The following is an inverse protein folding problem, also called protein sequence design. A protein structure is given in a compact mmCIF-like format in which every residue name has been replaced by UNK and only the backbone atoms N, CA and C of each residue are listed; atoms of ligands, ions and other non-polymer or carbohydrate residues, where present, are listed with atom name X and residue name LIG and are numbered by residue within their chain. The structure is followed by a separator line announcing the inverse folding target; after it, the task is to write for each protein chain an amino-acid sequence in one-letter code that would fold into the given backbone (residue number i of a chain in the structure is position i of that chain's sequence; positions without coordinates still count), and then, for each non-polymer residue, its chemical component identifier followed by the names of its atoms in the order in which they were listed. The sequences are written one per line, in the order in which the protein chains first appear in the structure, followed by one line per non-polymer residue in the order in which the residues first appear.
data_IF_236725476762
#
_entry.id   IF_236725476762
#
_cell.length_a   1.000
_cell.length_b   1.000
_cell.length_c   1.000
_cell.angle_alpha   90.00
_cell.angle_beta   90.00
_cell.angle_gamma   90.00
#
_symmetry.space_group_name_H-M   'P 1'
#
loop_
_entity.id
_entity.type
_entity.pdbx_description
1 polymer ?
#
# COMPACT_ATOMS: atom_id res chain seq x y z
N UNK A 1 -26.78 -4.16 -2.71
CA UNK A 1 -26.11 -3.83 -0.99
C UNK A 1 -26.97 -3.62 0.26
N UNK A 2 -26.52 -4.77 1.04
CA UNK A 2 -27.69 -5.43 2.12
C UNK A 2 -27.69 -4.25 3.34
N UNK A 3 -28.81 -4.24 3.48
CA UNK A 3 -29.15 -3.29 4.81
C UNK A 3 -28.20 -3.67 6.31
N UNK A 4 -27.30 -2.44 6.42
CA UNK A 4 -26.72 -2.40 7.38
C UNK A 4 -25.07 -2.84 6.74
N UNK A 5 -24.22 -3.06 5.95
CA UNK A 5 -22.90 -3.22 5.46
C UNK A 5 -22.49 -1.81 5.90
N UNK A 6 -21.64 -1.87 6.64
CA UNK A 6 -20.60 -0.20 6.99
C UNK A 6 -19.66 -0.79 6.84
N UNK A 7 -19.28 -0.04 5.41
CA UNK A 7 -17.67 0.33 5.13
C UNK A 7 -16.81 1.37 5.94
N UNK A 8 -16.56 0.55 7.39
CA UNK A 8 -16.15 1.95 8.10
C UNK A 8 -14.89 2.42 7.85
N UNK A 9 -14.18 1.22 6.61
CA UNK A 9 -12.66 1.18 5.83
C UNK A 9 -12.77 2.49 5.05
N UNK A 10 -13.47 2.71 4.90
CA UNK A 10 -13.84 3.71 3.86
C UNK A 10 -14.11 5.26 4.12
N UNK A 11 -14.51 5.55 5.15
CA UNK A 11 -14.99 6.50 5.58
C UNK A 11 -13.73 7.29 6.48
N UNK A 12 -12.85 6.79 7.56
CA UNK A 12 -11.88 7.47 8.31
C UNK A 12 -11.16 7.69 7.20
N UNK A 13 -10.70 9.13 7.44
CA UNK A 13 -9.44 9.98 6.59
C UNK A 13 -8.39 9.73 7.71
N UNK A 14 -7.08 9.24 7.47
CA UNK A 14 -6.29 9.14 8.51
C UNK A 14 -5.25 10.46 8.70
N UNK A 15 -4.94 10.85 9.97
CA UNK A 15 -4.01 12.11 10.04
C UNK A 15 -2.19 11.99 9.28
N UNK A 16 -2.23 10.36 8.98
CA UNK A 16 -1.04 10.29 8.29
C UNK A 16 -1.45 9.94 6.89
N UNK A 17 -0.57 10.60 5.95
CA UNK A 17 0.06 10.44 5.08
C UNK A 17 1.24 9.34 4.75
N UNK A 18 0.37 8.30 3.43
CA UNK A 18 1.66 7.52 2.56
C UNK A 18 2.87 8.67 2.15
N UNK A 19 4.42 8.73 1.94
CA UNK A 19 4.86 9.37 1.43
C UNK A 19 5.49 8.60 0.19
N UNK A 20 5.53 7.83 0.02
CA UNK A 20 5.97 6.59 -0.72
C UNK A 20 5.24 5.11 -1.00
N UNK A 21 4.71 4.59 -2.40
CA UNK A 21 3.53 3.86 -2.66
C UNK A 21 3.96 2.65 -2.20
N UNK A 22 4.67 2.07 -1.32
CA UNK A 22 4.92 0.90 -0.70
C UNK A 22 4.48 0.72 0.47
N UNK A 23 4.58 -0.54 1.35
CA UNK A 23 4.42 -0.79 2.73
C UNK A 23 5.36 -1.92 2.90
N UNK A 24 5.88 -2.56 4.14
CA UNK A 24 6.26 -3.63 4.40
C UNK A 24 6.11 -3.91 5.69
N UNK A 25 6.35 -5.47 6.28
CA UNK A 25 5.53 -5.94 7.93
C UNK A 25 6.39 -6.89 7.72
N UNK A 26 6.88 -7.30 9.17
CA UNK A 26 7.67 -8.39 9.78
C UNK A 26 7.41 -9.70 10.30
N UNK A 27 7.64 -10.55 9.41
CA UNK A 27 7.05 -11.44 9.86
C UNK A 27 8.22 -12.95 10.78
N UNK A 28 7.96 -12.87 11.44
CA UNK A 28 9.46 -13.79 12.84
C UNK A 28 10.61 -12.65 12.19
N UNK A 29 11.29 -13.71 11.21
CA UNK A 29 13.08 -12.73 10.91
C UNK A 29 12.82 -12.25 9.56
N UNK A 30 11.67 -12.50 9.32
CA UNK A 30 11.49 -11.87 7.44
C UNK A 30 10.45 -10.80 7.56
N UNK A 31 10.96 -10.62 6.26
CA UNK A 31 10.02 -9.14 5.74
C UNK A 31 8.96 -9.32 4.52
N UNK A 32 7.64 -8.77 4.55
CA UNK A 32 6.95 -8.56 3.13
C UNK A 32 7.29 -7.71 2.75
N UNK A 33 7.68 -7.36 1.73
CA UNK A 33 7.65 -5.58 1.41
C UNK A 33 6.42 -5.80 -0.05
N UNK A 34 5.23 -4.92 -0.17
CA UNK A 34 4.59 -4.53 -1.29
C UNK A 34 4.95 -3.00 -1.90
N UNK A 35 5.09 -3.19 -3.01
CA UNK A 35 5.48 -1.74 -3.57
C UNK A 35 4.62 -1.60 -4.72
N UNK A 36 4.15 -0.32 -5.04
CA UNK A 36 3.51 -0.04 -6.43
C UNK A 36 4.05 1.06 -6.92
N UNK A 37 3.24 0.92 -8.41
CA UNK A 37 3.35 2.53 -9.03
C UNK A 37 2.63 3.25 -8.74
N UNK A 38 3.52 4.90 -8.82
CA UNK A 38 2.99 6.11 -8.54
C UNK A 38 1.46 6.16 -9.00
N UNK A 39 0.61 7.21 -8.20
CA UNK A 39 -0.40 7.37 -9.13
C UNK A 39 -0.33 8.80 -10.17
N UNK A 40 -0.77 8.32 -11.36
CA UNK A 40 -1.08 8.99 -12.81
C UNK A 40 -2.11 9.56 -12.93
N UNK A 41 -2.04 10.48 -13.71
CA UNK A 41 -3.58 11.62 -14.21
C UNK A 41 -4.66 10.80 -14.11
N UNK A 42 -4.58 8.62 -15.30
CA UNK A 42 -5.28 8.22 -15.22
C UNK A 42 -5.96 7.19 -13.89
N UNK A 43 -5.12 7.16 -13.05
CA UNK A 43 -5.53 6.13 -12.32
C UNK A 43 -4.51 6.28 -10.62
N UNK A 44 -5.46 6.50 -9.56
CA UNK A 44 -4.74 6.49 -8.14
C UNK A 44 -4.76 5.48 -7.44
N UNK A 45 -3.82 5.04 -6.87
CA UNK A 45 -3.79 4.06 -5.83
C UNK A 45 -3.97 5.12 -4.43
N UNK A 46 -4.65 4.36 -3.57
CA UNK A 46 -4.68 4.74 -2.14
C UNK A 46 -4.79 3.69 -1.06
N UNK A 47 -3.93 3.75 -0.09
CA UNK A 47 -3.16 3.10 1.00
C UNK A 47 -4.73 3.29 2.19
N UNK A 48 -4.74 2.20 2.70
CA UNK A 48 -5.65 2.13 3.86
C UNK A 48 -5.02 0.88 4.94
N UNK A 49 -4.96 1.67 6.16
CA UNK A 49 -4.56 1.22 7.29
C UNK A 49 -5.95 0.91 8.56
N UNK A 50 -5.76 -0.54 9.18
CA UNK A 50 -6.32 -0.87 10.51
C UNK A 50 -5.41 -0.53 11.17
N UNK A 51 -5.22 0.54 12.22
CA UNK A 51 -4.62 0.44 13.39
C UNK A 51 -3.97 -0.99 14.29
N UNK A 52 -5.21 -1.89 14.18
CA UNK A 52 -5.34 -3.06 15.31
C UNK A 52 -5.76 -4.03 14.20
N UNK A 53 -6.21 -3.87 12.97
CA UNK A 53 -6.76 -5.04 12.14
C UNK A 53 -6.05 -6.48 12.02
N UNK A 54 -4.49 -6.72 12.39
CA UNK A 54 -3.91 -7.28 12.21
C UNK A 54 -3.23 -7.93 13.79
N UNK A 55 -4.03 -7.47 15.24
CA UNK A 55 -4.33 -7.63 16.31
C UNK A 55 -3.71 -6.50 16.84
N UNK A 56 -3.29 -6.79 18.28
CA UNK A 56 -2.50 -5.72 19.16
C UNK A 56 -1.12 -5.48 18.71
N UNK A 57 -1.45 -3.80 18.40
CA UNK A 57 -0.33 -3.28 18.03
C UNK A 57 0.23 -3.61 16.85
N UNK A 58 -0.51 -4.39 15.29
CA UNK A 58 -0.17 -5.40 14.54
C UNK A 58 -1.62 -4.60 13.07
N UNK A 59 -0.84 -3.35 12.91
CA UNK A 59 -1.90 -3.03 11.55
C UNK A 59 -2.18 -3.90 10.65
N UNK A 60 -3.60 -3.82 9.62
CA UNK A 60 -3.47 -4.36 8.64
C UNK A 60 -3.41 -3.22 7.77
N UNK A 61 -3.18 -3.66 6.86
CA UNK A 61 -2.29 -2.81 5.33
C UNK A 61 -3.45 -3.53 4.01
N UNK A 62 -4.57 -1.81 3.41
CA UNK A 62 -5.11 -2.43 2.47
C UNK A 62 -4.44 -1.66 1.39
N UNK A 63 -5.26 -1.88 0.46
CA UNK A 63 -4.85 -0.94 -1.08
C UNK A 63 -5.87 -0.51 -2.18
N UNK A 64 -6.31 0.23 -2.48
CA UNK A 64 -7.31 0.68 -3.40
C UNK A 64 -6.97 1.33 -4.82
N UNK A 65 -7.14 0.63 -6.13
CA UNK A 65 -6.80 1.48 -7.23
C UNK A 65 -7.92 1.73 -7.65
N UNK A 66 -8.26 3.09 -7.74
CA UNK A 66 -9.42 3.99 -8.91
C UNK A 66 -8.57 4.85 -10.13
N UNK A 67 -9.70 3.89 -11.02
CA UNK A 67 -9.50 4.93 -12.37
C UNK A 67 -10.37 6.04 -12.44
N UNK A 68 -9.93 7.13 -12.81
CA UNK A 68 -10.62 8.15 -12.68
C UNK A 68 -11.62 7.94 -14.42
N UNK A 69 -11.10 7.87 -15.47
CA UNK A 69 -11.67 7.55 -16.58
C UNK A 69 -11.94 5.81 -16.97
N UNK A 70 -12.72 5.08 -16.21
CA UNK A 70 -13.01 3.72 -17.06
C UNK A 70 -14.08 3.23 -17.72
N UNK A 71 -13.92 2.81 -18.58
CA UNK A 71 -14.96 2.76 -19.99
C UNK A 71 -15.23 0.96 -19.33
N UNK A 72 -16.63 0.47 -19.54
CA UNK A 72 -17.09 -0.66 -19.53
C UNK A 72 -16.58 -1.57 -21.07
N UNK A 73 -15.59 -2.69 -21.18
CA UNK A 73 -15.02 -3.65 -21.92
C UNK A 73 -13.54 -2.68 -22.45
N UNK A 74 -13.18 -1.53 -21.10
CA UNK A 74 -12.02 -1.32 -21.57
C UNK A 74 -11.01 -1.85 -20.15
N UNK A 75 -10.22 -2.46 -20.39
CA UNK A 75 -9.25 -3.17 -19.64
C UNK A 75 -8.17 -1.66 -18.86
N UNK A 76 -8.07 -2.19 -17.84
CA UNK A 76 -7.14 -1.01 -17.33
C UNK A 76 -5.85 -1.72 -15.96
N UNK A 77 -5.15 -1.45 -15.71
CA UNK A 77 -3.97 -1.86 -14.99
C UNK A 77 -3.12 -1.16 -13.88
N UNK A 78 -2.63 -1.92 -12.41
CA UNK A 78 -2.02 -0.83 -12.41
C UNK A 78 -0.70 -1.90 -11.88
N UNK A 79 0.96 -2.19 -11.38
CA UNK A 79 1.62 -2.39 -11.20
C UNK A 79 2.15 -2.69 -10.24
N UNK A 80 2.51 -3.79 -9.32
CA UNK A 80 2.77 -3.75 -7.78
C UNK A 80 4.38 -5.00 -7.91
N UNK A 81 4.96 -5.04 -7.09
CA UNK A 81 5.80 -5.97 -6.65
C UNK A 81 6.15 -6.14 -5.35
N UNK A 82 5.54 -7.96 -5.12
CA UNK A 82 5.92 -7.93 -3.34
C UNK A 82 7.59 -8.97 -3.38
N UNK A 83 8.16 -8.63 -2.51
CA UNK A 83 9.32 -9.58 -2.22
C UNK A 83 9.03 -10.14 -0.78
N UNK A 84 9.40 -11.24 -0.66
CA UNK A 84 9.84 -11.88 1.17
C UNK A 84 10.73 -12.31 0.82
N UNK A 85 11.87 -11.87 2.26
CA UNK A 85 13.44 -12.30 2.11
C UNK A 85 13.48 -12.00 3.95
N UNK A 86 14.55 -12.51 4.38
CA UNK A 86 15.24 -12.05 5.16
C UNK A 86 15.16 -10.39 5.62
N UNK A 87 14.79 -9.75 6.84
CA UNK A 87 14.93 -8.65 7.08
C UNK A 87 16.22 -7.77 7.72
N UNK A 88 16.48 -7.40 7.12
CA UNK A 88 17.92 -6.68 7.87
C UNK A 88 17.78 -5.41 8.74
N UNK A 89 17.29 -4.60 7.78
CA UNK A 89 16.44 -3.55 8.38
C UNK A 89 15.53 -2.69 7.64
N UNK A 90 14.71 -1.61 8.20
CA UNK A 90 13.36 -0.68 7.48
C UNK A 90 14.20 -0.05 6.04
N UNK A 91 15.87 0.74 6.60
CA UNK A 91 15.97 1.14 5.42
C UNK A 91 16.59 0.28 3.82
N UNK A 92 16.68 -1.52 4.27
CA UNK A 92 16.77 -2.31 3.29
C UNK A 92 15.09 -1.92 2.52
N UNK A 93 14.48 -2.15 3.28
CA UNK A 93 12.54 -2.40 2.63
C UNK A 93 12.81 -0.83 2.18
N UNK A 94 13.24 -0.08 2.30
CA UNK A 94 12.95 0.93 2.10
C UNK A 94 14.43 1.17 0.25
N UNK A 95 15.57 0.75 0.70
CA UNK A 95 16.26 0.22 -0.85
C UNK A 95 15.68 -0.50 -1.50
N UNK A 96 14.78 -1.76 -1.47
CA UNK A 96 13.92 -2.27 -2.51
C UNK A 96 12.82 -1.57 -3.04
N UNK A 97 12.48 -0.82 -2.71
CA UNK A 97 11.48 0.38 -3.19
C UNK A 97 12.18 1.47 -4.00
N UNK A 98 13.61 1.86 -3.72
CA UNK A 98 14.53 2.66 -4.47
C UNK A 98 14.88 2.00 -5.66
N UNK A 99 15.56 0.87 -5.40
CA UNK A 99 15.92 -0.11 -6.92
C UNK A 99 14.81 -0.23 -7.84
N UNK A 100 13.79 -0.65 -7.23
CA UNK A 100 12.41 -0.84 -8.16
C UNK A 100 11.55 0.15 -8.94
N UNK A 101 11.68 1.27 -8.53
CA UNK A 101 11.17 2.32 -8.72
C UNK A 101 12.14 3.64 -8.82
N UNK A 102 13.11 3.59 -9.36
CA UNK A 102 14.15 4.91 -9.32
C UNK A 102 14.19 5.80 -8.25
N UNK A 103 13.14 5.74 -7.20
CA UNK A 103 13.38 7.23 -6.42
C UNK A 103 13.91 6.96 -5.01
N UNK A 104 13.92 8.28 -4.68
CA UNK A 104 15.16 8.12 -3.26
C UNK A 104 13.97 8.50 -2.48
N UNK A 105 14.03 7.68 -1.28
CA UNK A 105 13.07 7.73 0.24
C UNK A 105 13.92 8.13 1.00
N UNK A 106 13.18 9.34 1.39
CA UNK A 106 13.45 10.35 2.47
C UNK A 106 12.59 10.45 3.74
N UNK A 107 13.21 9.34 4.88
CA UNK A 107 12.89 9.26 6.16
C UNK A 107 13.00 10.86 6.92
N UNK A 108 11.64 11.04 7.34
CA UNK A 108 11.56 12.62 8.34
C UNK A 108 12.05 12.56 9.71
#
# INVERSE_FOLDING_TARGET
MDDGFNIGLVQGFSDLEYLYPFYFGRSGENVFVMMFDRSTAEGELRFAQSPSGGGAGNPAWDFVYFRRDYAAGREFSFRARAVYRKFPSAEDAARLYEAWSGETVTFP
#
